data_IF_589967555856
#
_entry.id   IF_589967555856
#
_cell.length_a   1.000
_cell.length_b   1.000
_cell.length_c   1.000
_cell.angle_alpha   90.00
_cell.angle_beta   90.00
_cell.angle_gamma   90.00
#
_symmetry.space_group_name_H-M   'P 1'
#
loop_
_entity.id
_entity.type
_entity.pdbx_description
1 polymer ?
#
# COMPACT_ATOMS: atom_id res chain seq x y z
N UNK A 1 -4.74 -6.65 -28.45
CA UNK A 1 -3.31 -7.64 -27.99
C UNK A 1 -3.47 -8.22 -26.62
N UNK A 2 -2.54 -9.57 -27.86
CA UNK A 2 -2.81 -11.05 -26.86
C UNK A 2 -1.16 -10.47 -26.26
N UNK A 3 -1.94 -10.46 -25.08
CA UNK A 3 -0.36 -10.80 -23.51
C UNK A 3 -0.18 -11.83 -23.93
N UNK A 4 1.08 -12.05 -24.21
CA UNK A 4 1.74 -13.50 -24.63
C UNK A 4 2.19 -14.19 -23.50
N UNK A 5 1.46 -15.38 -23.36
CA UNK A 5 1.85 -16.42 -22.17
C UNK A 5 3.29 -16.69 -22.06
N UNK A 6 3.68 -15.40 -21.07
CA UNK A 6 5.00 -15.97 -19.72
C UNK A 6 4.78 -16.95 -19.00
N UNK A 7 4.90 -18.21 -19.25
CA UNK A 7 5.27 -19.06 -18.09
C UNK A 7 5.49 -18.73 -16.71
N UNK A 8 4.48 -18.83 -15.87
CA UNK A 8 4.84 -18.65 -14.30
C UNK A 8 6.26 -18.64 -14.01
N UNK A 9 6.98 -19.79 -14.38
CA UNK A 9 8.76 -19.70 -13.96
C UNK A 9 8.92 -18.96 -14.33
N UNK A 10 9.17 -18.65 -15.80
CA UNK A 10 9.74 -17.76 -16.80
C UNK A 10 10.03 -16.19 -15.80
N UNK A 11 8.60 -15.69 -15.32
CA UNK A 11 8.39 -14.70 -15.04
C UNK A 11 9.03 -14.61 -13.53
N UNK A 12 8.84 -16.25 -13.02
CA UNK A 12 9.56 -16.03 -11.53
C UNK A 12 11.49 -15.75 -11.62
N UNK A 13 11.79 -16.04 -12.59
CA UNK A 13 13.18 -16.59 -12.61
C UNK A 13 13.81 -15.22 -13.29
N UNK A 14 13.30 -14.55 -13.84
CA UNK A 14 13.32 -13.29 -14.57
C UNK A 14 13.13 -12.18 -13.24
N UNK A 15 12.20 -12.28 -12.64
CA UNK A 15 11.86 -12.07 -11.27
C UNK A 15 12.94 -11.47 -10.41
N UNK A 16 13.60 -13.23 -9.93
CA UNK A 16 14.25 -13.66 -9.60
C UNK A 16 15.90 -12.98 -9.95
N UNK A 17 16.52 -13.14 -11.00
CA UNK A 17 17.21 -12.45 -11.52
C UNK A 17 17.31 -10.74 -10.93
N UNK A 18 16.02 -10.14 -11.59
CA UNK A 18 16.22 -8.83 -11.73
C UNK A 18 16.73 -7.98 -9.83
N UNK A 19 16.17 -9.06 -8.83
CA UNK A 19 16.33 -8.43 -7.38
C UNK A 19 17.33 -8.99 -7.00
N UNK A 20 18.54 -9.67 -7.58
CA UNK A 20 19.97 -9.88 -7.53
C UNK A 20 20.51 -8.41 -8.02
N UNK A 21 20.20 -7.94 -9.16
CA UNK A 21 20.53 -7.23 -9.63
C UNK A 21 20.25 -5.67 -8.78
N UNK A 22 19.16 -5.84 -8.53
CA UNK A 22 18.54 -4.66 -7.42
C UNK A 22 18.57 -4.72 -6.41
N UNK A 23 19.36 -5.26 -5.97
CA UNK A 23 19.78 -5.49 -3.89
C UNK A 23 18.59 -4.78 -2.87
N UNK A 24 18.42 -3.38 -3.67
CA UNK A 24 17.43 -2.50 -2.49
C UNK A 24 16.17 -2.70 -2.66
N UNK A 25 15.61 -3.10 -4.09
CA UNK A 25 14.06 -4.34 -4.37
C UNK A 25 13.80 -4.82 -3.12
N UNK A 26 14.03 -5.55 -2.92
CA UNK A 26 13.58 -6.22 -1.50
C UNK A 26 13.31 -5.18 -0.64
N UNK A 27 14.04 -3.74 -0.40
CA UNK A 27 14.02 -3.25 0.75
C UNK A 27 12.83 -2.22 0.12
N UNK A 28 12.72 -2.04 -0.90
CA UNK A 28 11.90 -0.98 -1.74
C UNK A 28 10.15 -1.69 -1.48
N UNK A 29 9.99 -3.06 -1.35
CA UNK A 29 9.09 -3.35 -1.02
C UNK A 29 8.74 -3.69 -0.11
N UNK A 30 9.39 -4.15 0.80
CA UNK A 30 9.17 -4.03 2.28
C UNK A 30 8.84 -2.51 2.87
N UNK A 31 9.52 -1.54 2.51
CA UNK A 31 9.21 0.14 2.88
C UNK A 31 7.96 0.15 2.39
N UNK A 32 7.25 -0.36 0.92
CA UNK A 32 5.94 0.39 0.52
C UNK A 32 4.66 -0.48 0.94
N UNK A 33 4.58 -1.74 1.42
CA UNK A 33 3.67 -2.85 1.88
C UNK A 33 4.01 -1.94 3.21
N UNK A 34 4.80 -1.90 4.45
CA UNK A 34 4.70 -1.60 5.72
C UNK A 34 4.00 -0.14 5.89
N UNK A 35 4.01 0.41 4.63
CA UNK A 35 3.46 1.80 4.98
C UNK A 35 2.42 1.68 4.66
N UNK A 36 1.85 0.97 3.65
CA UNK A 36 0.16 0.86 3.64
C UNK A 36 -0.41 -0.41 4.96
N UNK A 37 0.56 -1.31 5.33
CA UNK A 37 -0.16 -1.26 6.50
C UNK A 37 -0.10 -0.95 7.49
N UNK A 38 0.99 -0.15 8.41
CA UNK A 38 1.13 1.44 9.23
C UNK A 38 -0.08 2.02 9.39
N UNK A 39 0.04 2.63 7.88
CA UNK A 39 -0.76 3.75 7.20
C UNK A 39 -2.26 2.96 7.70
N UNK A 40 -2.63 1.56 7.54
CA UNK A 40 -4.11 1.36 7.42
C UNK A 40 -4.47 0.98 9.30
N UNK A 41 -3.29 0.56 10.02
CA UNK A 41 -3.36 0.41 11.65
C UNK A 41 -3.44 1.45 11.72
N UNK A 42 -2.88 2.72 11.69
CA UNK A 42 -3.24 4.07 12.61
C UNK A 42 -4.57 4.62 12.31
N UNK A 43 -5.30 4.50 10.85
CA UNK A 43 -6.52 4.93 11.03
C UNK A 43 -7.48 3.81 11.55
N UNK A 44 -7.38 2.71 11.95
CA UNK A 44 -8.29 1.81 12.19
C UNK A 44 -8.94 0.93 11.19
N UNK A 45 -8.18 0.61 9.48
CA UNK A 45 -8.60 -0.28 8.96
C UNK A 45 -8.39 -1.66 9.64
N UNK A 46 -8.84 -2.52 9.23
CA UNK A 46 -8.23 -4.18 9.73
C UNK A 46 -6.94 -4.59 8.38
N UNK A 47 -6.03 -5.30 8.96
CA UNK A 47 -5.32 -6.17 8.20
C UNK A 47 -5.64 -7.54 8.58
N UNK A 48 -5.57 -8.15 7.15
CA UNK A 48 -5.94 -9.70 7.48
C UNK A 48 -4.90 -10.16 6.88
N UNK A 49 -4.21 -9.67 5.97
CA UNK A 49 -3.04 -10.55 5.57
C UNK A 49 -2.00 -9.80 4.77
N UNK A 50 -1.02 -10.15 4.38
CA UNK A 50 0.36 -9.17 3.46
C UNK A 50 0.89 -10.35 2.95
N UNK A 51 2.03 -9.75 2.14
CA UNK A 51 2.91 -10.74 1.63
C UNK A 51 4.32 -9.48 0.87
N UNK A 52 5.26 -10.16 1.14
CA UNK A 52 6.45 -10.05 0.29
C UNK A 52 7.04 -10.16 -0.59
N UNK A 53 6.14 -11.45 -1.34
CA UNK A 53 6.80 -12.57 -2.19
C UNK A 53 6.70 -11.12 -3.28
N UNK A 54 8.14 -11.39 -4.21
CA UNK A 54 7.94 -10.71 -5.18
C UNK A 54 6.89 -10.79 -6.32
N UNK A 55 6.18 -9.94 -7.16
CA UNK A 55 5.18 -10.29 -8.08
C UNK A 55 3.78 -10.54 -7.65
N UNK A 56 3.71 -10.79 -6.05
CA UNK A 56 2.79 -10.75 -5.23
C UNK A 56 2.47 -9.82 -3.95
N UNK A 57 3.59 -8.92 -3.85
CA UNK A 57 3.29 -8.27 -2.80
C UNK A 57 1.90 -7.17 -2.56
N UNK A 58 1.31 -7.47 -1.09
CA UNK A 58 0.27 -6.56 -1.13
C UNK A 58 0.18 -7.16 0.42
N UNK A 59 -0.71 -5.73 0.69
CA UNK A 59 -1.27 -6.01 2.06
C UNK A 59 -2.92 -5.78 1.72
N UNK A 60 -3.73 -6.83 2.57
CA UNK A 60 -5.07 -7.29 2.30
C UNK A 60 -5.93 -6.66 2.98
N UNK A 61 -6.42 -5.62 3.37
CA UNK A 61 -7.65 -4.84 4.14
C UNK A 61 -8.98 -5.30 4.00
N UNK A 62 -9.67 -5.90 2.92
CA UNK A 62 -10.83 -6.25 2.38
C UNK A 62 -11.34 -7.32 3.26
N UNK A 63 -11.50 -6.85 4.21
CA UNK A 63 -12.66 -7.83 4.94
C UNK A 63 -14.32 -7.24 4.56
N UNK A 64 -15.61 -8.58 5.13
CA UNK A 64 -16.55 -8.36 4.88
C UNK A 64 -16.77 -6.94 4.32
N UNK A 65 -16.54 -6.16 5.71
CA UNK A 65 -17.23 -4.91 5.77
C UNK A 65 -16.87 -4.01 4.46
N UNK A 66 -15.69 -3.21 4.38
CA UNK A 66 -15.13 -2.73 3.59
C UNK A 66 -15.70 -2.79 1.78
N UNK A 67 -15.57 -4.56 1.55
CA UNK A 67 -16.25 -4.69 0.80
C UNK A 67 -17.74 -4.99 0.50
N UNK A 68 -18.49 -4.66 1.13
CA UNK A 68 -20.03 -3.94 1.20
C UNK A 68 -19.72 -2.74 0.73
N UNK A 69 -18.81 -2.06 1.13
CA UNK A 69 -18.82 -0.65 1.05
C UNK A 69 -18.20 -0.42 0.21
N UNK A 70 -16.92 -1.19 -0.68
CA UNK A 70 -16.70 -0.85 -2.35
C UNK A 70 -18.09 -1.24 -3.00
N UNK A 71 -18.58 -2.13 -2.58
CA UNK A 71 -19.43 -2.73 -3.79
C UNK A 71 -21.06 -1.82 -3.92
N UNK A 72 -21.10 -1.40 -2.91
CA UNK A 72 -22.46 -0.39 -2.33
C UNK A 72 -22.58 0.55 -3.96
N UNK A 73 -21.29 1.18 -3.99
CA UNK A 73 -20.87 1.79 -4.67
C UNK A 73 -21.00 3.43 -4.19
N UNK A 74 -21.43 3.63 -3.31
CA UNK A 74 -21.76 4.77 -2.60
C UNK A 74 -20.77 4.91 -1.21
N UNK A 75 -19.23 5.31 -2.02
CA UNK A 75 -18.57 6.06 -0.68
C UNK A 75 -18.66 7.10 0.08
N UNK A 76 -18.67 7.60 0.69
CA UNK A 76 -18.91 8.96 1.46
C UNK A 76 -17.46 9.59 1.50
N UNK A 77 -17.59 10.88 1.64
CA UNK A 77 -16.14 11.51 2.15
C UNK A 77 -14.92 10.94 2.75
N UNK A 78 -15.83 10.72 3.92
CA UNK A 78 -14.49 9.67 4.88
C UNK A 78 -14.30 8.68 4.28
N UNK A 79 -15.14 7.64 3.89
CA UNK A 79 -14.52 6.71 3.42
C UNK A 79 -13.58 6.71 2.33
N UNK A 80 -13.79 7.42 1.33
CA UNK A 80 -13.05 7.94 -0.25
C UNK A 80 -11.50 8.30 0.66
N UNK A 81 -11.62 8.93 1.70
CA UNK A 81 -10.50 9.70 2.32
C UNK A 81 -9.53 8.96 3.17
N UNK A 82 -10.19 7.64 3.89
CA UNK A 82 -9.08 6.70 4.73
C UNK A 82 -8.93 6.02 3.21
N UNK A 83 -9.39 5.27 2.37
CA UNK A 83 -8.93 4.51 1.48
C UNK A 83 -7.91 4.80 0.49
N UNK A 84 -8.17 6.81 0.32
CA UNK A 84 -7.19 7.29 -0.33
C UNK A 84 -5.79 7.36 0.64
N UNK A 85 -6.00 7.40 2.03
CA UNK A 85 -4.39 7.66 2.37
C UNK A 85 -3.46 6.08 2.52
N UNK A 86 -4.60 4.86 2.19
CA UNK A 86 -4.01 3.89 2.78
C UNK A 86 -2.98 3.51 1.32
N UNK A 87 -4.17 3.73 -0.20
CA UNK A 87 -3.43 3.78 -1.00
C UNK A 87 -2.35 4.56 -1.70
N UNK A 88 -2.35 5.82 -1.15
CA UNK A 88 -1.36 6.72 -1.26
C UNK A 88 0.13 6.49 -0.16
N UNK A 89 -0.03 5.55 0.67
CA UNK A 89 1.54 5.59 1.68
C UNK A 89 2.39 4.55 0.93
N UNK A 90 2.33 3.36 0.25
CA UNK A 90 3.24 3.19 -0.63
C UNK A 90 3.98 3.83 -0.98
N UNK A 91 3.76 5.19 -2.45
CA UNK A 91 4.16 5.86 -2.83
C UNK A 91 4.93 6.99 -2.04
N UNK A 92 4.00 7.22 -0.72
CA UNK A 92 4.77 7.99 0.26
C UNK A 92 6.02 7.64 1.15
N UNK A 93 5.53 6.58 1.30
CA UNK A 93 7.30 5.92 2.12
C UNK A 93 8.06 5.92 0.90
N UNK A 94 8.37 5.51 -0.65
CA UNK A 94 9.06 5.49 -1.89
C UNK A 94 9.87 7.37 -1.65
N UNK A 95 8.60 8.04 -1.84
CA UNK A 95 8.94 9.75 -1.97
C UNK A 95 9.58 10.17 -0.97
N UNK A 96 9.82 9.45 0.61
CA UNK A 96 10.76 9.79 1.44
C UNK A 96 11.46 9.18 1.77
N UNK A 97 12.26 7.92 1.33
CA UNK A 97 13.79 7.16 0.79
C UNK A 97 14.31 7.94 -0.13
N UNK A 98 14.09 7.78 -1.02
CA UNK A 98 14.23 7.93 -2.24
C UNK A 98 13.62 8.62 -3.53
N UNK A 99 15.20 9.49 -4.30
CA UNK A 99 14.92 10.59 -5.13
C UNK A 99 13.80 9.90 -6.62
N UNK A 100 13.68 8.64 -6.47
CA UNK A 100 12.37 8.36 -7.76
C UNK A 100 11.64 6.89 -7.01
N UNK A 101 10.06 6.85 -6.93
CA UNK A 101 9.87 5.94 -6.97
C UNK A 101 8.94 4.93 -7.87
N UNK A 102 8.97 4.18 -7.60
CA UNK A 102 8.82 3.14 -8.81
C UNK A 102 7.14 1.88 -8.71
N UNK A 103 7.19 1.91 -7.47
CA UNK A 103 5.70 1.12 -7.32
C UNK A 103 4.78 2.31 -6.97
N UNK A 104 3.74 2.63 -8.27
CA UNK A 104 2.84 3.25 -8.09
C UNK A 104 1.62 3.16 -8.47
N UNK A 105 1.73 2.49 -9.96
CA UNK A 105 0.91 1.93 -10.52
C UNK A 105 -0.82 1.56 -10.30
N UNK A 106 -0.44 0.48 -9.76
CA UNK A 106 -1.20 -0.56 -8.84
C UNK A 106 -2.23 0.53 -7.92
N UNK A 107 -1.42 1.41 -7.44
CA UNK A 107 -1.68 2.30 -5.89
C UNK A 107 -2.94 3.19 -6.66
N UNK A 108 -2.55 3.79 -7.97
CA UNK A 108 -3.71 4.59 -8.23
C UNK A 108 -4.24 3.88 -9.16
N UNK A 109 -4.36 3.32 -9.43
CA UNK A 109 -5.23 2.60 -10.15
C UNK A 109 -6.56 1.87 -9.69
N UNK A 110 -6.09 1.11 -7.75
CA UNK A 110 -7.22 0.89 -6.73
C UNK A 110 -7.67 2.22 -6.39
N UNK A 111 -6.93 3.05 -5.88
CA UNK A 111 -7.38 4.57 -5.39
C UNK A 111 -8.58 5.24 -6.79
N UNK A 112 -7.96 4.95 -7.80
CA UNK A 112 -9.02 5.36 -8.82
C UNK A 112 -10.33 4.56 -9.05
N UNK A 113 -10.08 3.14 -8.65
CA UNK A 113 -11.29 2.22 -8.51
C UNK A 113 -12.28 2.89 -7.43
N UNK A 114 -11.74 2.97 -6.56
CA UNK A 114 -12.59 4.14 -5.31
C UNK A 114 -13.30 5.45 -5.59
N UNK A 115 -12.40 6.03 -6.11
CA UNK A 115 -12.66 7.36 -6.35
C UNK A 115 -14.04 7.16 -7.53
N UNK A 116 -14.28 5.93 -8.56
CA UNK A 116 -14.70 6.09 -9.37
C UNK A 116 -16.69 5.52 -8.49
N UNK A 117 -16.13 4.88 -7.24
CA UNK A 117 -17.44 4.67 -6.27
C UNK A 117 -17.68 5.70 -5.12
N UNK A 118 -17.36 7.12 -5.53
CA UNK A 118 -18.06 8.25 -4.75
C UNK A 118 -19.39 9.11 -5.22
N UNK A 119 -20.02 8.96 -3.96
CA UNK A 119 -21.42 9.50 -4.24
C UNK A 119 -21.17 10.84 -3.83
N UNK A 120 -21.32 11.89 -3.92
CA UNK A 120 -21.53 12.54 -5.27
C UNK A 120 -20.30 12.11 -6.37
N UNK A 121 -20.14 11.92 -7.82
CA UNK A 121 -19.07 11.64 -8.47
C UNK A 121 -17.70 13.45 -8.06
N UNK A 122 -16.82 12.68 -7.78
CA UNK A 122 -15.85 13.84 -7.48
C UNK A 122 -15.11 14.23 -8.62
N UNK A 123 -15.28 15.92 -9.18
CA UNK A 123 -14.68 16.36 -10.18
C UNK A 123 -13.08 16.12 -10.47
N UNK A 124 -12.63 16.25 -11.92
CA UNK A 124 -11.18 15.97 -11.85
C UNK A 124 -10.52 16.72 -11.46
N UNK A 125 -10.52 18.19 -10.44
CA UNK A 125 -9.38 19.24 -9.52
C UNK A 125 -10.07 18.31 -8.21
N UNK A 126 -11.48 17.41 -7.64
CA UNK A 126 -11.35 17.19 -6.35
C UNK A 126 -10.39 15.83 -6.76
N UNK A 127 -10.38 14.82 -7.56
CA UNK A 127 -9.65 13.57 -7.54
C UNK A 127 -8.32 14.13 -7.45
N UNK A 128 -7.14 15.02 -8.00
CA UNK A 128 -6.53 16.01 -7.92
C UNK A 128 -5.62 15.79 -6.64
N UNK A 129 -6.71 16.89 -6.02
CA UNK A 129 -6.55 17.38 -4.49
C UNK A 129 -6.58 16.32 -3.41
N UNK A 130 -7.80 15.17 -3.80
CA UNK A 130 -7.88 13.97 -3.29
C UNK A 130 -5.95 13.70 -2.90
N UNK A 131 -5.72 12.81 -3.91
CA UNK A 131 -4.32 12.30 -4.19
C UNK A 131 -3.26 13.06 -3.39
N UNK A 132 -3.49 13.76 -4.02
CA UNK A 132 -1.66 15.19 -3.66
C UNK A 132 -1.86 15.02 -1.94
N UNK A 133 -3.44 15.47 -1.04
CA UNK A 133 -3.68 15.69 -0.07
C UNK A 133 -3.76 14.13 0.79
N UNK A 134 -3.54 12.67 0.20
CA UNK A 134 -3.76 11.73 0.69
C UNK A 134 -2.07 11.33 1.04
N UNK A 135 -0.79 11.41 -0.48
CA UNK A 135 -0.06 11.70 -0.35
C UNK A 135 0.61 12.02 0.73
N UNK A 136 0.16 13.59 1.45
CA UNK A 136 1.05 14.38 2.39
C UNK A 136 0.48 13.93 3.54
N UNK A 137 -0.57 13.58 3.39
CA UNK A 137 -1.36 13.23 5.11
C UNK A 137 -0.24 11.86 5.19
N UNK A 138 -0.18 10.97 4.17
CA UNK A 138 0.32 9.38 4.71
C UNK A 138 1.70 9.71 4.56
N UNK A 139 2.58 10.54 4.08
CA UNK A 139 4.15 10.90 4.56
C UNK A 139 4.38 11.21 5.74
N UNK A 140 3.36 12.03 6.37
CA UNK A 140 3.10 12.83 7.67
C UNK A 140 2.95 11.80 8.64
N UNK A 141 2.02 10.86 8.35
CA UNK A 141 2.00 9.45 9.27
C UNK A 141 3.24 8.90 9.26
N UNK A 142 3.77 8.60 8.83
CA UNK A 142 5.02 7.96 8.42
C UNK A 142 6.08 8.96 8.61
N UNK A 143 6.58 9.91 8.87
CA UNK A 143 7.20 10.46 9.38
C UNK A 143 7.29 10.59 10.74
N UNK A 144 5.88 10.43 11.19
CA UNK A 144 6.05 10.58 12.87
C UNK A 144 5.77 9.49 13.75
N UNK A 145 5.66 8.46 12.89
CA UNK A 145 5.70 7.54 13.34
C UNK A 145 6.97 6.10 12.46
N UNK A 146 8.00 7.10 12.44
CA UNK A 146 9.06 6.59 11.46
C UNK A 146 10.02 5.26 12.25
N UNK A 147 9.76 4.76 13.58
CA UNK A 147 10.58 3.95 14.56
C UNK A 147 9.50 2.54 14.46
N UNK A 148 8.29 2.65 14.34
CA UNK A 148 7.13 2.02 14.24
C UNK A 148 7.54 1.01 12.46
N UNK A 149 7.47 1.98 11.58
CA UNK A 149 7.78 1.72 9.85
C UNK A 149 8.90 0.96 9.94
N UNK A 150 9.96 1.45 10.76
CA UNK A 150 11.14 0.55 10.37
C UNK A 150 10.80 -0.89 10.95
N UNK A 151 10.35 -0.88 12.12
CA UNK A 151 10.40 -2.04 12.98
C UNK A 151 9.38 -3.05 12.01
N UNK A 152 8.63 -2.41 11.61
CA UNK A 152 7.13 -3.03 10.99
C UNK A 152 8.15 -3.58 9.66
N UNK A 153 8.89 -2.92 8.83
CA UNK A 153 9.27 -3.40 8.07
C UNK A 153 10.35 -4.61 7.93
N UNK A 154 11.28 -4.54 9.30
CA UNK A 154 11.64 -5.30 9.99
C UNK A 154 10.85 -6.93 10.10
N UNK A 155 9.73 -6.85 10.83
CA UNK A 155 9.35 -7.86 11.11
C UNK A 155 8.29 -8.46 9.66
N UNK A 156 7.74 -7.81 8.93
CA UNK A 156 7.44 -8.53 7.38
C UNK A 156 8.18 -9.04 6.79
N UNK A 157 9.75 -8.44 7.06
CA UNK A 157 10.95 -8.88 5.86
C UNK A 157 11.23 -10.43 6.77
N UNK A 158 11.26 -10.22 7.58
CA UNK A 158 11.17 -11.66 8.60
C UNK A 158 9.70 -12.67 8.31
N UNK A 159 9.09 -12.39 7.90
CA UNK A 159 7.57 -13.22 7.47
C UNK A 159 6.84 -13.29 8.97
N UNK A 160 7.18 -12.35 9.70
CA UNK A 160 5.98 -12.61 10.82
C UNK A 160 4.68 -12.30 10.66
N UNK A 161 3.71 -13.34 12.08
CA UNK A 161 2.56 -13.04 11.27
C UNK A 161 1.63 -11.77 11.49
N UNK A 162 0.40 -11.45 11.29
CA UNK A 162 -0.15 -10.14 11.32
C UNK A 162 -0.23 -9.89 12.78
N UNK A 163 0.20 -10.75 13.84
CA UNK A 163 0.04 -10.22 15.26
C UNK A 163 1.05 -9.93 15.57
N UNK A 164 2.53 -10.42 14.74
CA UNK A 164 3.85 -10.13 15.59
C UNK A 164 4.17 -8.65 14.60
N UNK A 165 3.93 -8.60 13.44
CA UNK A 165 3.81 -7.42 13.26
C UNK A 165 2.90 -5.79 13.62
N UNK A 166 1.94 -6.79 14.34
CA UNK A 166 1.17 -5.40 15.30
C UNK A 166 2.06 -5.19 16.63
N UNK A 167 2.52 -6.20 17.06
CA UNK A 167 3.50 -6.09 18.07
C UNK A 167 4.65 -5.38 18.36
N UNK A 168 4.91 -5.49 16.95
CA UNK A 168 6.14 -4.43 16.48
C UNK A 168 6.25 -3.14 16.14
N UNK A 169 4.69 -2.69 15.65
CA UNK A 169 4.38 -1.34 15.84
C UNK A 169 3.80 -0.74 17.18
N UNK A 170 3.32 -1.54 17.92
CA UNK A 170 2.87 -1.07 19.37
C UNK A 170 4.55 -1.30 20.07
N UNK A 171 5.58 -1.92 20.64
CA UNK A 171 6.66 -1.87 20.89
C UNK A 171 8.00 -1.05 20.52
N UNK A 172 7.30 -0.46 18.94
CA UNK A 172 8.09 0.77 18.69
C UNK A 172 7.31 2.18 18.98
N UNK A 173 6.03 2.61 19.09
CA UNK A 173 5.53 3.96 19.21
C UNK A 173 5.82 3.99 20.84
#
# INVERSE_FOLDING_TARGET
>A
LAIGSISPGLLQAAIGAFSTVFPDYQERIARHEAAHFLVAYLIGLPILGYSLDIGKEHVNLIDDQLQKLIYSGQLDQKEIDRLAVVSMAGLAAEGLEYDKVVGQSADLFTLQRFINRTKPPLTKDQQQNLTRWAVLFSASLLKNNKAAHEALMSAMSQKASVLGCIEAIENAS
#
